data_IF_211896912399
#
_entry.id   IF_211896912399
#
_cell.length_a   1.000
_cell.length_b   1.000
_cell.length_c   1.000
_cell.angle_alpha   90.00
_cell.angle_beta   90.00
_cell.angle_gamma   90.00
#
_symmetry.space_group_name_H-M   'P 1'
#
loop_
_entity.id
_entity.type
_entity.pdbx_description
1 polymer ?
#
# COMPACT_ATOMS: atom_id res chain seq x y z
N UNK A 1 -20.31 -11.02 11.38
CA UNK A 1 -19.39 -11.63 11.06
C UNK A 1 -18.32 -12.16 11.69
N UNK A 2 -17.77 -13.22 11.12
CA UNK A 2 -15.91 -13.82 11.80
C UNK A 2 -15.22 -12.54 12.03
N UNK A 3 -14.81 -12.77 13.35
CA UNK A 3 -14.04 -11.51 13.37
C UNK A 3 -12.58 -11.69 12.76
N UNK A 4 -11.74 -10.97 12.02
CA UNK A 4 -10.30 -10.86 11.15
C UNK A 4 -9.27 -11.66 12.58
N UNK A 5 -8.84 -12.53 12.18
CA UNK A 5 -7.73 -13.33 12.61
C UNK A 5 -6.47 -11.73 13.34
N UNK A 6 -5.74 -12.08 14.04
CA UNK A 6 -5.08 -11.08 14.36
C UNK A 6 -3.85 -11.37 13.81
N UNK A 7 -3.18 -10.17 13.59
CA UNK A 7 -1.53 -10.03 12.24
C UNK A 7 -0.70 -10.74 13.45
N UNK A 8 -0.33 -11.53 12.43
CA UNK A 8 1.29 -12.59 12.97
C UNK A 8 2.55 -12.65 12.73
N UNK A 9 3.88 -12.64 13.53
CA UNK A 9 4.60 -12.11 13.38
C UNK A 9 5.48 -12.72 12.00
N UNK A 10 4.89 -13.68 11.41
CA UNK A 10 5.66 -14.47 10.00
C UNK A 10 4.52 -13.54 8.90
N UNK A 11 4.01 -12.74 9.21
CA UNK A 11 2.88 -12.06 7.98
C UNK A 11 4.04 -11.10 7.09
N UNK A 12 3.70 -10.93 5.74
CA UNK A 12 3.97 -10.29 5.26
C UNK A 12 2.72 -9.37 4.47
N UNK A 13 2.67 -7.95 5.33
CA UNK A 13 1.51 -6.92 5.20
C UNK A 13 1.55 -6.59 3.98
N UNK A 14 0.34 -6.29 3.00
CA UNK A 14 0.16 -5.00 1.97
C UNK A 14 -0.67 -4.73 2.34
N UNK A 15 -1.05 -3.10 2.12
CA UNK A 15 -2.10 -2.27 2.24
C UNK A 15 -2.45 -1.43 1.54
N UNK A 16 -3.42 -1.73 0.46
CA UNK A 16 -4.01 -0.01 -0.56
C UNK A 16 -4.07 1.49 0.80
N UNK A 17 -4.37 2.24 -0.25
CA UNK A 17 -4.09 3.39 0.20
C UNK A 17 -5.54 4.35 0.52
N UNK A 18 -5.91 4.90 -0.55
CA UNK A 18 -7.23 5.24 -0.88
C UNK A 18 -8.34 4.70 -0.48
N UNK A 19 -9.62 4.95 0.29
CA UNK A 19 -10.45 3.83 0.22
C UNK A 19 -10.28 2.99 1.39
N UNK A 20 -9.14 2.18 2.15
CA UNK A 20 -8.32 0.91 2.86
C UNK A 20 -7.64 1.72 3.94
N UNK A 21 -6.38 2.42 3.93
CA UNK A 21 -5.65 3.22 5.30
C UNK A 21 -6.70 4.79 5.17
N UNK A 22 -6.87 5.32 4.34
CA UNK A 22 -7.30 6.75 4.36
C UNK A 22 -8.79 6.51 3.84
N UNK A 23 -9.79 7.13 4.33
CA UNK A 23 -10.79 7.61 3.66
C UNK A 23 -10.83 8.16 2.43
N UNK A 24 -11.76 7.51 1.79
CA UNK A 24 -11.94 8.43 0.33
C UNK A 24 -12.10 10.10 0.58
N UNK A 25 -11.79 11.01 -0.27
CA UNK A 25 -12.04 12.60 -0.25
C UNK A 25 -12.35 12.89 -1.60
N UNK A 26 -12.89 14.07 -1.57
CA UNK A 26 -13.60 14.37 -2.42
C UNK A 26 -12.67 14.69 -4.12
N UNK A 27 -11.21 15.30 -3.50
CA UNK A 27 -10.21 15.65 -4.20
C UNK A 27 -8.89 14.23 -3.56
N UNK A 28 -8.03 14.44 -4.76
CA UNK A 28 -6.80 13.32 -3.83
C UNK A 28 -5.78 14.66 -2.82
N UNK A 29 -5.96 15.29 -2.75
CA UNK A 29 -4.92 16.56 -2.27
C UNK A 29 -5.76 16.61 -0.82
N UNK A 30 -7.27 16.42 -0.75
CA UNK A 30 -7.67 16.65 0.54
C UNK A 30 -7.98 15.47 1.50
N UNK A 31 -7.20 14.17 1.21
CA UNK A 31 -6.96 12.87 2.05
C UNK A 31 -6.01 13.89 3.37
N UNK A 32 -6.80 13.12 4.30
CA UNK A 32 -6.21 13.29 5.75
C UNK A 32 -6.10 12.21 6.29
N UNK A 33 -4.71 11.65 7.18
CA UNK A 33 -4.04 10.51 7.72
C UNK A 33 -4.18 10.93 9.47
N UNK A 34 -4.80 10.31 10.16
CA UNK A 34 -4.60 10.41 11.69
C UNK A 34 -3.31 10.13 11.69
N UNK A 35 -2.47 10.96 12.90
CA UNK A 35 -1.46 10.74 13.59
C UNK A 35 -1.19 9.10 14.25
N UNK A 36 -2.27 8.63 14.89
CA UNK A 36 -2.46 7.22 15.62
C UNK A 36 -2.19 6.48 14.20
N UNK A 37 -2.44 6.34 12.78
CA UNK A 37 -2.33 5.53 12.05
C UNK A 37 -0.85 5.31 11.61
N UNK A 38 -0.08 6.41 11.24
CA UNK A 38 1.35 6.65 10.98
C UNK A 38 2.19 5.76 12.29
N UNK A 39 1.86 6.11 13.67
CA UNK A 39 2.14 5.43 14.81
C UNK A 39 1.93 3.82 14.73
N UNK A 40 0.55 3.21 14.39
CA UNK A 40 0.54 2.03 14.23
C UNK A 40 1.03 0.91 13.29
N UNK A 41 1.23 2.15 11.69
CA UNK A 41 2.24 1.41 10.56
C UNK A 41 3.23 1.73 11.17
N UNK A 42 4.26 2.35 12.02
CA UNK A 42 5.31 2.32 12.25
C UNK A 42 5.30 0.83 13.65
N UNK A 43 4.68 0.41 14.83
CA UNK A 43 4.62 -0.48 14.78
C UNK A 43 4.63 -1.94 14.42
N UNK A 44 3.52 -1.85 13.61
CA UNK A 44 3.45 -2.84 12.22
C UNK A 44 4.83 -3.26 11.67
N UNK A 45 5.09 -2.40 10.98
CA UNK A 45 7.03 -2.07 10.30
C UNK A 45 7.72 -2.67 11.23
N UNK A 46 7.60 -2.58 12.57
CA UNK A 46 8.98 -2.89 13.39
C UNK A 46 8.89 -4.33 13.90
N UNK A 47 7.82 -4.40 13.83
CA UNK A 47 7.25 -6.24 14.77
C UNK A 47 7.09 -7.34 13.78
N UNK A 48 6.87 -6.56 12.09
CA UNK A 48 7.08 -7.99 10.86
C UNK A 48 8.36 -7.76 10.21
N UNK A 49 9.59 -6.82 11.10
CA UNK A 49 11.02 -7.23 10.62
C UNK A 49 11.29 -6.45 9.13
N UNK A 50 10.28 -5.20 9.21
CA UNK A 50 9.88 -4.75 8.08
C UNK A 50 8.85 -5.11 6.59
N UNK A 51 8.44 -6.20 6.80
CA UNK A 51 7.57 -7.23 6.10
C UNK A 51 5.98 -5.95 6.28
N UNK A 52 6.32 -4.49 5.87
CA UNK A 52 5.21 -3.86 5.40
C UNK A 52 5.08 -3.30 4.12
N UNK A 53 4.22 -3.16 3.19
CA UNK A 53 4.33 -2.91 2.20
C UNK A 53 2.94 -1.38 1.63
N UNK A 54 3.14 -0.50 1.14
CA UNK A 54 1.84 0.02 0.56
C UNK A 54 1.61 -0.05 -0.76
N UNK A 55 0.37 -0.17 -1.10
CA UNK A 55 0.29 -0.46 -2.53
C UNK A 55 -0.51 0.29 -3.19
N UNK A 56 -0.27 1.08 -4.23
CA UNK A 56 -1.17 2.32 -4.45
C UNK A 56 -1.38 2.35 -5.88
N UNK A 57 -2.51 3.42 -6.01
CA UNK A 57 -2.22 4.07 -7.48
C UNK A 57 -1.72 5.46 -7.49
N UNK A 58 -1.65 5.91 -6.02
CA UNK A 58 -0.97 7.00 -5.98
C UNK A 58 0.70 6.60 -6.04
N UNK A 59 1.54 7.88 -6.62
CA UNK A 59 2.81 7.81 -6.96
C UNK A 59 3.10 7.82 -5.20
N UNK A 60 4.84 6.97 -4.94
CA UNK A 60 5.04 6.84 -3.87
C UNK A 60 5.80 7.65 -3.02
N UNK A 61 5.91 9.34 -3.97
CA UNK A 61 6.51 10.42 -3.40
C UNK A 61 5.35 11.07 -3.18
N UNK A 62 3.65 10.69 -3.01
CA UNK A 62 2.69 11.40 -2.29
C UNK A 62 2.48 10.41 -1.04
N UNK A 63 2.84 9.40 -1.42
CA UNK A 63 2.51 8.20 -0.22
C UNK A 63 3.73 8.21 0.91
N UNK A 64 4.53 9.03 1.03
CA UNK A 64 5.67 9.46 1.70
C UNK A 64 5.55 10.68 2.24
N UNK A 65 4.33 11.63 1.78
CA UNK A 65 3.98 13.14 2.00
C UNK A 65 2.75 12.94 3.19
N UNK A 66 2.11 12.20 2.80
CA UNK A 66 0.85 11.48 3.76
C UNK A 66 1.22 10.94 4.88
N UNK A 67 2.37 10.23 4.92
CA UNK A 67 2.60 9.28 5.76
C UNK A 67 3.71 9.45 6.35
N UNK A 68 4.51 10.59 6.74
CA UNK A 68 5.74 11.18 7.71
C UNK A 68 5.74 11.06 9.07
N UNK A 69 6.51 10.86 9.28
CA UNK A 69 7.58 10.47 9.04
C UNK A 69 8.70 9.18 8.60
N UNK A 70 6.89 8.13 8.26
CA UNK A 70 7.29 6.57 7.72
C UNK A 70 7.11 6.74 6.76
N UNK A 71 8.59 6.39 6.08
CA UNK A 71 9.42 5.87 4.62
C UNK A 71 8.93 4.41 4.74
N UNK A 72 7.82 3.98 4.06
CA UNK A 72 7.63 2.19 3.82
C UNK A 72 8.08 1.75 2.44
N UNK A 73 8.39 0.44 2.46
CA UNK A 73 8.09 -0.63 1.05
C UNK A 73 7.13 -0.10 0.31
N UNK A 74 7.03 0.11 -0.74
CA UNK A 74 5.83 0.93 -1.81
C UNK A 74 6.16 0.23 -3.13
N UNK A 75 4.81 0.31 -3.53
CA UNK A 75 4.67 0.28 -4.77
C UNK A 75 3.44 1.22 -5.35
N UNK A 76 3.73 2.46 -6.35
CA UNK A 76 3.40 3.10 -6.69
C UNK A 76 2.47 2.73 -8.00
N UNK A 77 2.02 3.85 -8.73
CA UNK A 77 0.94 3.83 -9.54
C UNK A 77 0.77 2.32 -10.22
N UNK A 78 -0.07 1.65 -9.17
CA UNK A 78 -0.15 0.05 -9.57
C UNK A 78 0.66 -0.74 -9.62
N UNK A 79 1.99 -0.64 -9.45
CA UNK A 79 2.88 -1.87 -9.86
C UNK A 79 4.11 -1.00 -10.44
N UNK A 80 3.62 0.48 -11.24
CA UNK A 80 4.42 1.08 -12.51
C UNK A 80 5.84 2.22 -11.39
N UNK A 81 5.63 2.16 -10.33
CA UNK A 81 6.49 2.58 -9.39
C UNK A 81 7.33 1.92 -7.84
N UNK A 82 8.76 1.15 -7.59
CA UNK A 82 8.28 0.12 -6.93
C UNK A 82 9.82 0.61 -5.91
N UNK A 83 9.24 0.12 -4.57
CA UNK A 83 10.23 0.83 -3.41
C UNK A 83 10.52 -0.50 -2.26
N UNK A 84 11.81 -1.17 -2.68
CA UNK A 84 12.07 -2.00 -1.36
C UNK A 84 12.34 -0.66 -0.47
N UNK A 85 12.87 -1.60 1.25
CA UNK A 85 13.27 -0.89 2.25
C UNK A 85 14.52 0.24 1.85
N UNK A 86 13.74 1.51 2.02
CA UNK A 86 14.43 2.75 2.68
C UNK A 86 15.54 2.82 0.93
N UNK A 87 15.29 2.14 -0.49
CA UNK A 87 15.81 2.50 -1.51
C UNK A 87 15.24 3.67 -2.07
N UNK A 88 16.01 3.38 -3.52
CA UNK A 88 15.52 4.65 -4.63
C UNK A 88 14.39 3.48 -5.10
N UNK A 89 13.69 4.49 -5.76
CA UNK A 89 12.47 4.55 -5.87
C UNK A 89 12.66 3.71 -8.14
N UNK A 90 12.44 2.28 -8.24
CA UNK A 90 12.80 1.87 -9.59
C UNK A 90 11.02 2.58 -10.23
N UNK A 91 10.84 3.22 -11.51
CA UNK A 91 9.92 3.38 -12.03
C UNK A 91 10.28 2.26 -14.13
N UNK A 92 8.99 1.88 -13.92
CA UNK A 92 8.47 1.07 -15.17
C UNK A 92 8.65 2.03 -16.23
N UNK A 93 10.04 1.98 -17.43
CA UNK A 93 9.51 2.53 -18.36
C UNK A 93 8.52 2.39 -19.38
N UNK A 94 7.71 4.09 -19.72
CA UNK A 94 6.84 4.88 -20.29
C UNK A 94 7.37 5.59 -21.59
N UNK A 95 7.80 5.42 -22.47
CA UNK A 95 8.03 6.37 -23.02
C UNK A 95 7.11 6.65 -24.24
N UNK A 96 5.77 6.08 -24.48
CA UNK A 96 4.90 6.00 -25.52
C UNK A 96 3.79 7.81 -24.51
N UNK A 97 4.55 7.80 -23.50
CA UNK A 97 3.26 8.31 -22.52
C UNK A 97 3.44 9.90 -22.73
N UNK A 98 4.77 9.98 -23.21
CA UNK A 98 4.86 11.83 -23.73
C UNK A 98 4.18 12.43 -24.71
N UNK A 99 4.15 11.67 -25.92
CA UNK A 99 3.27 11.89 -27.06
C UNK A 99 1.64 11.71 -27.27
N UNK A 100 1.35 11.28 -26.14
CA UNK A 100 -0.19 11.26 -25.84
C UNK A 100 -0.46 12.60 -25.03
N UNK A 101 0.44 13.01 -24.34
CA UNK A 101 0.44 14.62 -23.35
C UNK A 101 -0.47 15.81 -24.27
N UNK A 102 -0.11 15.98 -25.69
CA UNK A 102 -0.96 16.89 -26.17
C UNK A 102 -2.10 16.66 -26.46
N UNK A 103 -2.67 15.63 -26.76
CA UNK A 103 -3.69 15.52 -27.21
C UNK A 103 -4.66 15.11 -25.92
N UNK A 104 -4.38 14.47 -24.76
CA UNK A 104 -5.54 14.75 -23.38
C UNK A 104 -5.52 16.31 -23.46
N UNK A 105 -4.04 16.94 -23.35
CA UNK A 105 -4.43 18.27 -22.96
C UNK A 105 -5.40 19.17 -23.82
N UNK A 106 -5.34 19.15 -24.99
CA UNK A 106 -6.58 19.50 -25.98
C UNK A 106 -7.97 19.16 -25.69
N UNK A 107 -8.12 17.94 -25.05
CA UNK A 107 -9.48 17.08 -24.54
C UNK A 107 -9.88 18.19 -22.93
N UNK A 108 -8.72 18.47 -22.41
CA UNK A 108 -9.22 18.74 -21.34
C UNK A 108 -9.53 20.61 -21.40
N UNK A 109 -8.89 20.74 -22.42
CA UNK A 109 -9.36 22.49 -23.04
C UNK A 109 -10.18 22.37 -23.36
N UNK A 110 -11.32 21.31 -24.08
CA UNK A 110 -12.30 21.69 -24.83
C UNK A 110 -13.51 21.06 -24.16
N UNK A 111 -12.95 20.56 -22.79
CA UNK A 111 -14.26 20.23 -21.76
C UNK A 111 -13.28 20.44 -20.27
N UNK A 112 -13.76 22.04 -19.60
CA UNK A 112 -12.98 22.32 -18.61
C UNK A 112 -13.24 21.56 -17.24
N UNK A 113 -14.18 20.93 -17.18
CA UNK A 113 -14.89 20.13 -16.19
C UNK A 113 -13.67 18.63 -16.10
N UNK A 114 -13.23 18.37 -16.77
CA UNK A 114 -12.31 17.73 -17.37
C UNK A 114 -11.22 17.98 -16.44
N UNK A 115 -10.24 16.68 -15.53
CA UNK A 115 -9.00 17.47 -14.96
C UNK A 115 -7.91 16.24 -15.59
N UNK A 116 -6.82 17.06 -15.94
CA UNK A 116 -5.61 16.11 -16.44
C UNK A 116 -4.72 15.78 -15.59
N UNK A 117 -4.28 14.92 -14.80
CA UNK A 117 -3.32 14.41 -13.25
C UNK A 117 -1.92 13.88 -14.39
N UNK A 118 -1.03 14.57 -14.44
CA UNK A 118 0.31 14.20 -14.62
C UNK A 118 0.98 13.10 -13.64
N UNK A 119 1.15 11.99 -13.74
CA UNK A 119 2.20 11.12 -12.69
C UNK A 119 3.23 10.77 -13.64
N UNK A 120 4.57 10.57 -12.33
CA UNK A 120 5.69 10.58 -12.96
C UNK A 120 6.12 9.42 -14.24
N UNK A 121 5.29 8.66 -14.54
CA UNK A 121 4.98 6.92 -15.50
C UNK A 121 3.24 7.12 -15.57
N UNK A 122 2.29 7.50 -15.64
CA UNK A 122 1.24 7.51 -16.29
C UNK A 122 0.37 9.36 -15.99
N UNK A 123 -0.97 8.75 -16.57
CA UNK A 123 -1.54 10.10 -16.82
C UNK A 123 -2.84 10.05 -16.91
N UNK A 124 -3.52 10.40 -15.26
CA UNK A 124 -4.92 10.40 -14.97
C UNK A 124 -5.89 11.14 -15.84
N UNK A 125 -7.08 11.16 -15.89
CA UNK A 125 -8.35 12.51 -16.69
C UNK A 125 -9.01 12.25 -15.68
N UNK A 126 -9.64 12.45 -14.31
CA UNK A 126 -10.68 12.82 -14.07
C UNK A 126 -12.05 13.56 -14.60
N UNK A 127 -13.21 12.77 -14.40
CA UNK A 127 -14.36 13.08 -14.86
C UNK A 127 -15.81 13.32 -13.65
N UNK A 128 -14.96 13.24 -12.55
CA UNK A 128 -16.19 12.98 -11.47
C UNK A 128 -17.00 14.49 -11.52
N UNK A 129 -16.53 16.03 -11.93
CA UNK A 129 -17.53 17.11 -11.59
C UNK A 129 -18.45 16.81 -12.95
N UNK A 130 -17.94 16.03 -14.12
CA UNK A 130 -19.13 15.80 -15.65
C UNK A 130 -18.84 14.32 -15.81
N UNK A 131 -20.03 13.58 -15.14
CA UNK A 131 -20.13 12.22 -15.14
C UNK A 131 -20.35 11.67 -16.65
N UNK A 132 -21.52 12.72 -17.67
CA UNK A 132 -21.43 12.59 -18.75
C UNK A 132 -21.09 12.60 -19.44
N UNK A 133 -19.38 13.04 -19.23
CA UNK A 133 -18.31 13.28 -20.75
C UNK A 133 -17.47 11.78 -20.14
N UNK A 134 -18.04 10.64 -19.47
CA UNK A 134 -17.32 9.05 -19.26
C UNK A 134 -17.49 8.79 -20.98
N UNK A 135 -18.01 8.84 -21.84
CA UNK A 135 -17.97 8.34 -22.95
C UNK A 135 -17.02 8.87 -23.92
N UNK A 136 -17.24 10.28 -23.92
CA UNK A 136 -16.36 11.56 -24.37
C UNK A 136 -14.18 11.10 -24.29
N UNK A 137 -14.41 10.67 -22.99
CA UNK A 137 -13.13 10.36 -22.45
C UNK A 137 -12.61 8.67 -22.95
N UNK A 138 -13.43 8.23 -22.40
CA UNK A 138 -13.70 6.53 -22.80
C UNK A 138 -12.72 6.37 -24.62
N UNK A 139 -14.01 7.23 -25.31
CA UNK A 139 -13.62 7.02 -26.94
C UNK A 139 -12.11 7.81 -27.10
N UNK A 140 -11.94 8.88 -26.61
CA UNK A 140 -10.40 9.96 -26.90
C UNK A 140 -9.40 8.92 -25.77
N UNK A 141 -9.27 8.62 -25.31
CA UNK A 141 -8.68 7.77 -24.28
C UNK A 141 -8.28 6.31 -25.19
N UNK A 142 -9.20 5.69 -26.26
CA UNK A 142 -8.91 4.61 -26.76
C UNK A 142 -8.38 5.44 -28.11
N UNK A 143 -8.52 6.32 -28.83
CA UNK A 143 -8.43 6.47 -29.88
C UNK A 143 -6.49 6.95 -29.31
N UNK A 144 -6.01 7.69 -28.67
CA UNK A 144 -4.39 7.84 -28.18
C UNK A 144 -4.03 6.44 -28.10
N UNK A 145 -4.31 5.83 -27.40
CA UNK A 145 -3.37 4.15 -27.41
C UNK A 145 -3.87 3.34 -28.54
N UNK A 146 -4.25 3.28 -29.64
CA UNK A 146 -4.37 2.52 -30.70
C UNK A 146 -2.74 2.66 -31.55
N UNK A 147 -2.15 4.15 -31.20
CA UNK A 147 -0.57 4.09 -31.52
C UNK A 147 0.08 4.23 -30.49
N UNK A 148 0.00 3.48 -29.48
CA UNK A 148 0.84 3.91 -28.36
C UNK A 148 1.42 2.26 -27.75
N UNK A 149 2.57 1.80 -27.51
CA UNK A 149 3.18 1.19 -27.18
C UNK A 149 3.59 0.33 -26.07
N UNK A 150 3.17 -0.06 -25.34
CA UNK A 150 3.69 -0.30 -24.09
C UNK A 150 2.50 0.18 -22.69
N UNK A 151 1.50 1.20 -23.28
CA UNK A 151 0.78 1.46 -22.61
C UNK A 151 -0.80 1.03 -22.64
N UNK A 152 -1.55 0.88 -21.31
CA UNK A 152 -3.16 0.58 -21.24
C UNK A 152 -3.64 1.44 -20.45
N UNK A 153 -5.34 1.00 -20.46
CA UNK A 153 -6.28 2.26 -19.82
C UNK A 153 -6.67 1.39 -18.58
N UNK A 154 -6.39 2.32 -17.84
CA UNK A 154 -6.86 1.73 -16.39
C UNK A 154 -8.10 2.33 -15.57
N UNK A 155 -9.17 2.00 -16.32
CA UNK A 155 -10.77 2.59 -15.19
C UNK A 155 -10.48 2.61 -14.05
N UNK A 156 -11.20 3.52 -13.54
CA UNK A 156 -11.38 3.70 -12.21
C UNK A 156 -12.52 4.37 -11.32
N UNK A 157 -13.21 4.61 -10.22
CA UNK A 157 -13.93 5.66 -9.82
C UNK A 157 -14.23 7.08 -10.34
N UNK A 158 -14.80 7.07 -11.60
CA UNK A 158 -14.65 8.64 -11.99
C UNK A 158 -13.29 9.37 -12.77
N UNK A 159 -12.47 8.12 -13.09
CA UNK A 159 -11.52 8.66 -13.55
C UNK A 159 -10.69 7.55 -14.63
N UNK A 160 -10.43 7.28 -15.62
CA UNK A 160 -9.37 7.00 -16.67
C UNK A 160 -8.25 6.86 -16.44
N UNK A 161 -6.75 6.22 -16.08
CA UNK A 161 -5.72 6.13 -15.93
C UNK A 161 -5.12 5.14 -17.46
N UNK A 162 -4.25 6.42 -17.27
CA UNK A 162 -2.85 5.64 -19.13
C UNK A 162 -1.63 5.46 -18.09
N UNK A 163 -1.62 4.03 -18.05
CA UNK A 163 -0.12 3.59 -17.45
C UNK A 163 0.44 2.46 -18.30
N UNK A 164 1.80 1.80 -17.78
CA UNK A 164 2.76 0.95 -18.57
C UNK A 164 1.51 -0.10 -18.55
N UNK A 165 1.61 -0.80 -19.54
CA UNK A 165 0.79 -1.89 -19.60
C UNK A 165 1.57 -3.21 -18.82
N UNK A 166 0.88 -4.20 -18.46
CA UNK A 166 1.67 -5.55 -17.90
C UNK A 166 1.72 -5.02 -16.57
N UNK A 167 1.75 -4.35 -16.37
CA UNK A 167 2.02 -4.55 -14.39
C UNK A 167 0.67 -3.86 -13.24
N UNK A 168 0.58 -4.75 -12.54
CA UNK A 168 -0.79 -4.38 -11.78
C UNK A 168 -0.17 -4.91 -9.84
N UNK A 169 -1.23 -4.47 -9.27
CA UNK A 169 -1.02 -4.55 -7.82
C UNK A 169 -0.53 -5.68 -7.15
N UNK A 170 -1.09 -7.15 -7.83
CA UNK A 170 -1.20 -8.39 -7.82
C UNK A 170 0.70 -8.38 -8.22
N UNK A 171 1.02 -8.34 -9.36
CA UNK A 171 2.18 -8.57 -9.59
C UNK A 171 3.33 -7.26 -8.97
N UNK A 172 3.16 -6.33 -8.25
CA UNK A 172 3.95 -5.62 -7.12
C UNK A 172 4.13 -6.72 -6.12
N UNK A 173 2.77 -7.31 -5.47
CA UNK A 173 2.71 -8.05 -4.24
C UNK A 173 3.77 -9.50 -4.61
N UNK A 174 3.66 -9.97 -5.80
CA UNK A 174 4.23 -11.04 -5.96
C UNK A 174 6.04 -10.70 -6.08
N UNK A 175 6.18 -9.46 -6.81
CA UNK A 175 7.56 -9.28 -6.67
C UNK A 175 8.16 -9.02 -5.54
N UNK A 176 7.47 -8.59 -4.23
CA UNK A 176 7.77 -8.22 -2.90
C UNK A 176 8.12 -9.36 -2.23
N UNK A 177 7.27 -10.28 -2.23
CA UNK A 177 7.63 -11.87 -1.84
C UNK A 177 8.50 -12.91 -2.57
N UNK A 178 9.12 -12.12 -3.12
CA UNK A 178 10.16 -13.09 -3.66
C UNK A 178 11.81 -12.13 -3.01
N UNK A 179 11.58 -11.68 -2.19
CA UNK A 179 12.88 -10.82 -1.73
C UNK A 179 12.70 -10.55 -0.18
N UNK A 180 13.68 -10.28 0.61
CA UNK A 180 13.38 -10.06 2.62
C UNK A 180 13.00 -8.68 1.95
N UNK A 181 12.04 -8.64 2.95
CA UNK A 181 12.00 -9.36 4.41
C UNK A 181 10.56 -9.88 4.32
N UNK A 182 9.95 -10.17 2.99
CA UNK A 182 8.54 -10.44 2.53
C UNK A 182 8.63 -11.99 2.49
N UNK A 183 9.67 -12.53 1.96
CA UNK A 183 9.93 -13.80 0.88
C UNK A 183 9.96 -15.00 2.40
N UNK A 184 8.99 -16.16 2.08
CA UNK A 184 8.37 -16.49 3.17
C UNK A 184 7.71 -16.66 4.48
N UNK A 185 7.16 -15.54 3.45
CA UNK A 185 6.31 -15.22 5.05
C UNK A 185 4.75 -15.65 3.79
N UNK A 186 3.51 -15.26 4.81
CA UNK A 186 2.26 -15.34 4.78
C UNK A 186 1.70 -14.86 3.91
N UNK A 187 1.58 -13.52 2.64
CA UNK A 187 0.90 -12.62 2.50
C UNK A 187 -0.15 -12.64 3.20
N UNK A 188 -0.45 -11.21 3.45
CA UNK A 188 -2.21 -9.90 3.79
C UNK A 188 -1.91 -9.42 3.02
N UNK A 189 -3.22 -9.06 2.12
CA UNK A 189 -3.30 -7.84 1.05
C UNK A 189 -5.11 -6.96 1.73
N UNK A 190 -5.06 -5.94 1.76
CA UNK A 190 -5.95 -5.20 2.11
C UNK A 190 -7.03 -4.34 1.42
N UNK A 191 -7.80 -3.92 0.26
CA UNK A 191 -7.85 -3.07 -0.71
C UNK A 191 -9.66 -2.84 -0.83
N UNK A 192 -9.97 -1.94 -1.25
CA UNK A 192 -11.52 -1.58 -1.51
C UNK A 192 -11.82 -1.54 -2.92
N UNK A 193 -11.10 -1.49 -3.91
CA UNK A 193 -11.52 -1.05 -5.18
C UNK A 193 -11.57 -2.48 -6.34
N UNK A 194 -12.10 -2.43 -7.33
CA UNK A 194 -11.68 -3.28 -8.44
C UNK A 194 -10.11 -3.21 -9.05
N UNK A 195 -9.37 -2.23 -8.73
CA UNK A 195 -7.92 -2.28 -8.44
C UNK A 195 -7.22 -3.23 -7.93
N UNK A 196 -7.86 -3.80 -6.67
CA UNK A 196 -6.98 -4.28 -5.85
C UNK A 196 -7.42 -6.04 -5.91
N UNK A 197 -8.53 -6.50 -6.74
CA UNK A 197 -8.33 -7.73 -7.37
C UNK A 197 -7.55 -8.39 -7.74
N UNK A 198 -6.30 -8.06 -8.85
CA UNK A 198 -5.26 -8.64 -8.83
C UNK A 198 -4.28 -8.64 -7.46
N UNK A 199 -4.25 -8.12 -6.53
CA UNK A 199 -3.66 -8.36 -5.11
C UNK A 199 -4.60 -9.34 -4.92
N UNK A 200 -5.89 -9.24 -4.55
CA UNK A 200 -6.24 -10.52 -3.65
C UNK A 200 -6.16 -11.81 -4.58
N UNK A 201 -5.81 -12.02 -6.00
CA UNK A 201 -6.05 -13.10 -6.49
C UNK A 201 -4.24 -13.74 -6.12
N UNK A 202 -3.31 -12.35 -5.82
CA UNK A 202 -2.14 -12.87 -5.88
C UNK A 202 -1.88 -13.35 -4.89
N UNK A 203 -2.41 -12.88 -3.71
CA UNK A 203 -2.10 -13.44 -2.02
C UNK A 203 -2.91 -14.79 -1.46
N UNK A 204 -3.98 -15.07 -2.29
CA UNK A 204 -4.92 -16.21 -2.57
C UNK A 204 -3.92 -17.47 -3.16
N UNK A 205 -3.34 -16.91 -4.25
CA UNK A 205 -2.64 -18.08 -4.80
C UNK A 205 -1.39 -18.28 -4.23
N UNK A 206 -0.81 -17.37 -3.49
CA UNK A 206 0.41 -17.47 -1.78
C UNK A 206 0.23 -18.02 -1.14
N UNK A 207 -1.25 -18.74 -0.82
CA UNK A 207 -1.63 -19.11 0.25
C UNK A 207 -1.89 -18.28 1.36
N UNK A 208 -2.30 -17.05 1.15
CA UNK A 208 -2.17 -15.97 1.91
C UNK A 208 -3.52 -15.14 1.99
N UNK A 209 -4.02 -14.12 2.73
CA UNK A 209 -5.65 -13.80 2.94
C UNK A 209 -6.08 -12.50 2.19
N UNK A 210 -6.65 -12.35 1.70
CA UNK A 210 -6.97 -10.81 0.69
C UNK A 210 -8.41 -10.41 1.67
N UNK A 211 -8.41 -9.35 2.29
CA UNK A 211 -9.68 -8.87 2.84
C UNK A 211 -9.96 -7.22 2.28
N UNK A 212 -11.26 -7.42 1.98
CA UNK A 212 -12.22 -6.23 0.91
C UNK A 212 -12.18 -5.48 2.20
N UNK A 213 -11.98 -4.13 1.77
CA UNK A 213 -12.75 -2.60 3.10
C UNK A 213 -13.79 -2.74 2.50
N UNK A 214 -14.80 -2.52 2.59
CA UNK A 214 -16.27 -2.09 2.33
C UNK A 214 -16.95 -3.63 1.74
N UNK A 215 -18.36 -3.46 1.11
CA UNK A 215 -19.06 -4.22 0.50
C UNK A 215 -19.02 -4.19 -0.97
N UNK A 216 -18.65 -5.36 -1.76
CA UNK A 216 -18.66 -5.44 -2.96
C UNK A 216 -18.46 -6.73 -3.09
N UNK A 217 -18.77 -7.17 -4.77
CA UNK A 217 -18.26 -8.54 -5.21
C UNK A 217 -16.67 -8.48 -5.50
N UNK A 218 -16.21 -9.46 -4.94
CA UNK A 218 -14.64 -9.51 -4.81
C UNK A 218 -13.95 -11.11 -4.76
N UNK A 219 -12.99 -11.48 -5.41
CA UNK A 219 -12.38 -12.78 -4.94
C UNK A 219 -11.57 -12.65 -3.76
N UNK A 220 -10.99 -11.67 -2.80
CA UNK A 220 -10.89 -11.66 -1.37
C UNK A 220 -12.27 -12.66 -0.17
N UNK A 221 -10.92 -13.20 0.35
CA UNK A 221 -11.61 -14.16 1.52
C UNK A 221 -12.55 -13.66 2.52
N UNK A 222 -12.64 -12.32 2.94
CA UNK A 222 -13.14 -11.83 4.31
C UNK A 222 -12.88 -10.41 3.86
N UNK A 223 -14.10 -9.66 4.54
CA UNK A 223 -14.65 -8.28 4.29
C UNK A 223 -14.49 -7.49 5.40
N UNK A 224 -14.25 -5.84 5.68
CA UNK A 224 -14.43 -5.41 6.76
C UNK A 224 -15.17 -4.13 6.56
N UNK A 225 -16.22 -3.75 6.99
CA UNK A 225 -17.14 -2.45 6.69
C UNK A 225 -16.48 -1.24 6.47
N UNK A 226 -15.17 -1.18 6.54
CA UNK A 226 -14.50 0.05 5.90
C UNK A 226 -13.22 0.25 6.34
N UNK A 227 -13.03 1.62 6.32
CA UNK A 227 -11.46 2.18 6.26
C UNK A 227 -10.97 1.82 7.93
N UNK A 228 -12.34 2.53 8.72
CA UNK A 228 -12.40 2.93 10.22
C UNK A 228 -11.93 1.58 11.21
N UNK A 229 -12.70 0.18 10.18
CA UNK A 229 -12.95 -0.93 10.99
C UNK A 229 -11.64 -1.68 10.68
N UNK A 230 -10.52 -1.66 9.30
CA UNK A 230 -9.46 -1.73 9.37
C UNK A 230 -8.44 -1.27 10.28
N UNK A 231 -8.58 0.19 10.44
CA UNK A 231 -7.23 0.86 10.87
C UNK A 231 -7.65 0.70 12.41
N UNK A 232 -8.71 0.27 13.19
CA UNK A 232 -8.92 -0.53 14.38
C UNK A 232 -8.38 -2.01 14.40
N UNK A 233 -8.32 -2.74 13.55
CA UNK A 233 -8.29 -4.12 13.35
C UNK A 233 -6.59 -3.99 13.91
N UNK A 234 -5.72 -3.16 12.51
CA UNK A 234 -4.61 -2.84 12.48
C UNK A 234 -3.87 -2.35 13.78
N UNK A 235 -4.49 -1.48 14.31
CA UNK A 235 -4.13 -1.06 15.63
C UNK A 235 -4.20 -2.06 16.40
N UNK A 236 -4.91 -2.84 16.93
CA UNK A 236 -5.45 -4.19 17.91
C UNK A 236 -4.17 -5.07 17.49
N UNK A 237 -3.80 -5.61 16.12
CA UNK A 237 -2.73 -6.49 15.95
C UNK A 237 -1.36 -5.43 15.94
N UNK A 238 -1.26 -5.15 16.09
CA UNK A 238 0.46 -3.65 16.41
C UNK A 238 -0.01 -3.81 17.79
N UNK A 239 -0.85 -3.71 18.99
CA UNK A 239 -0.85 -3.92 19.90
C UNK A 239 -0.41 -5.44 20.33
N UNK A 240 -1.06 -6.21 19.96
CA UNK A 240 -0.61 -7.56 20.53
C UNK A 240 0.44 -8.13 20.10
N UNK A 241 1.61 -7.43 18.75
CA UNK A 241 2.41 -7.90 18.38
C UNK A 241 3.36 -7.29 19.30
N UNK A 242 3.40 -5.99 19.86
CA UNK A 242 4.03 -5.53 20.64
C UNK A 242 4.15 -6.03 22.37
N UNK A 243 3.00 -6.36 22.58
CA UNK A 243 2.84 -7.17 24.19
C UNK A 243 3.45 -8.47 23.91
N UNK A 244 2.98 -9.56 23.06
CA UNK A 244 3.80 -10.75 22.63
C UNK A 244 5.26 -10.49 23.10
N UNK A 245 6.27 -9.98 22.22
CA UNK A 245 7.59 -9.28 22.32
C UNK A 245 7.93 -9.10 23.61
N UNK A 246 7.21 -8.61 24.68
CA UNK A 246 7.77 -8.10 26.11
C UNK A 246 7.91 -9.25 26.89
N UNK A 247 6.84 -10.35 26.61
CA UNK A 247 6.85 -11.62 27.43
C UNK A 247 7.93 -12.64 26.61
N UNK A 248 8.45 -12.39 25.98
CA UNK A 248 9.74 -13.37 25.55
C UNK A 248 10.82 -12.71 26.03
N UNK A 249 11.19 -11.39 26.71
CA UNK A 249 12.57 -11.16 26.98
C UNK A 249 12.65 -12.12 28.25
N UNK A 250 13.77 -12.03 28.39
CA UNK A 250 14.33 -13.48 29.38
C UNK A 250 14.88 -12.26 30.89
N UNK A 251 13.89 -12.30 31.88
CA UNK A 251 13.76 -11.51 33.11
C UNK A 251 15.32 -11.76 33.45
N UNK A 252 15.89 -10.67 33.74
CA UNK A 252 17.32 -10.75 33.98
C UNK A 252 17.48 -11.28 35.45
N UNK A 253 17.93 -12.53 35.78
CA UNK A 253 18.18 -13.10 37.10
C UNK A 253 18.95 -12.20 38.19
N UNK A 254 18.54 -11.51 39.06
CA UNK A 254 19.69 -10.79 39.44
C UNK A 254 20.90 -12.16 40.10
N UNK A 255 21.84 -11.11 40.14
CA UNK A 255 23.12 -11.62 40.42
C UNK A 255 23.16 -11.67 42.18
N UNK A 256 22.93 -12.84 42.75
CA UNK A 256 23.34 -12.96 44.00
C UNK A 256 25.05 -12.56 44.03
N UNK A 257 24.93 -11.50 44.50
CA UNK A 257 26.37 -10.91 45.73
C UNK A 257 26.96 -12.13 46.87
N UNK A 258 28.25 -13.03 46.39
CA UNK A 258 28.23 -13.97 47.47
C UNK A 258 29.08 -13.37 48.25
N UNK A 259 29.24 -14.23 49.22
CA UNK A 259 29.43 -13.51 50.70
C UNK A 259 31.24 -13.24 50.51
N UNK A 260 31.55 -12.24 50.98
CA UNK A 260 32.91 -11.68 50.96
C UNK A 260 34.04 -12.52 51.75
N UNK A 261 34.78 -13.21 51.24
CA UNK A 261 35.59 -13.94 52.15
C UNK A 261 36.85 -13.05 53.11
N UNK A 262 36.63 -13.17 54.17
CA UNK A 262 37.57 -12.24 54.99
C UNK A 262 38.65 -12.42 55.22
N UNK A 263 39.11 -11.29 55.38
CA UNK A 263 41.24 -11.45 55.53
C UNK A 263 41.20 -11.39 56.85
N UNK A 264 42.39 -12.46 56.73
CA UNK A 264 42.87 -13.20 57.93
C UNK A 264 44.22 -12.14 58.58
N UNK A 265 44.11 -11.45 59.45
CA UNK A 265 45.30 -10.39 59.84
C UNK A 265 46.48 -11.13 60.37
N UNK A 266 47.57 -11.32 59.23
CA UNK A 266 49.33 -11.48 59.73
C UNK A 266 49.82 -10.66 60.92
N UNK A 267 50.05 -11.27 62.01
CA UNK A 267 51.13 -10.77 62.45
C UNK A 267 52.02 -11.32 62.42
N UNK A 268 53.39 -10.62 62.42
CA UNK A 268 54.58 -9.84 63.30
C UNK A 268 55.31 -9.11 61.84
#
# INVERSE_FOLDING_TARGET
MPQLPLIEPNTALFLDFDGTLADLAPRPELVQIEPELVGTLRTLYQRLDGALAVISGRPILELDHFLQPLQLPAAGIHGAEFRTDGGMVSKTHAPGLEPLIPHLEALVRAYPALRLERKSVAVAIHYRQAPELAGIVDAAVTDVLRHAVGLEALPGKMVVEIKPAGVDKGDAIAAFMKTAPFAERVPLFAGDDMTDEPGFAAVRKLGGLGVLVGQRETVAAVSVPGPAALRSWLHRSAHALASSASAGAPRAVPHEAGPGRGRRPTTS
#
